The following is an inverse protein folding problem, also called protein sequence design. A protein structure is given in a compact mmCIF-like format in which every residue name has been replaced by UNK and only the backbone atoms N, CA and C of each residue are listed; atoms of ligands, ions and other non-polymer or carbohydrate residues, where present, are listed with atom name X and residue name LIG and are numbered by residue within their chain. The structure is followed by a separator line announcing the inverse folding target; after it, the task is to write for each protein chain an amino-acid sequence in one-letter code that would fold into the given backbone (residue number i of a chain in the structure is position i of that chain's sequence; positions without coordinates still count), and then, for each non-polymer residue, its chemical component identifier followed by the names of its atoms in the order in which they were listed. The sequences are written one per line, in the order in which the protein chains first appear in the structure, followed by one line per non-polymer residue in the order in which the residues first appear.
data_IF_023298522966
#
_entry.id   IF_023298522966
#
_cell.length_a   1.000
_cell.length_b   1.000
_cell.length_c   1.000
_cell.angle_alpha   90.00
_cell.angle_beta   90.00
_cell.angle_gamma   90.00
#
_symmetry.space_group_name_H-M   'P 1'
#
loop_
_entity.id
_entity.type
_entity.pdbx_description
1 polymer ?
#
# COMPACT_ATOMS: atom_id res chain seq x y z
N UNK A 1 -4.53 5.82 -16.33
CA UNK A 1 -4.83 5.13 -15.22
C UNK A 1 -5.29 5.59 -14.08
N UNK A 2 -6.27 5.43 -13.54
CA UNK A 2 -6.97 5.77 -12.34
C UNK A 2 -6.13 5.31 -11.11
N UNK A 3 -5.51 6.03 -10.14
CA UNK A 3 -4.81 6.24 -8.86
C UNK A 3 -5.72 5.92 -8.09
N UNK A 4 -5.43 4.46 -7.73
CA UNK A 4 -6.28 3.51 -6.41
C UNK A 4 -6.55 4.75 -5.58
N UNK A 5 -5.66 5.55 -5.29
CA UNK A 5 -5.56 6.50 -3.67
C UNK A 5 -6.36 8.12 -4.20
N UNK A 6 -7.67 7.58 -4.55
CA UNK A 6 -8.85 8.61 -4.83
C UNK A 6 -8.94 8.93 -3.26
N UNK A 7 -8.19 9.81 -2.39
CA UNK A 7 -9.03 10.50 -1.04
C UNK A 7 -9.93 11.98 -1.76
N UNK A 8 -9.76 12.63 -0.41
CA UNK A 8 -10.18 13.95 -0.58
C UNK A 8 -9.62 14.74 -1.25
N UNK A 9 -9.90 15.16 -2.18
CA UNK A 9 -8.68 16.50 -3.11
C UNK A 9 -8.64 17.48 -2.63
N UNK A 10 -7.91 18.23 -2.39
CA UNK A 10 -8.14 19.70 -1.92
C UNK A 10 -6.52 20.07 -1.12
N UNK A 11 -6.74 21.68 -0.81
CA UNK A 11 -5.28 22.37 -0.15
C UNK A 11 -4.90 21.45 1.10
N UNK A 12 -6.35 21.16 1.64
CA UNK A 12 -6.38 20.85 3.60
C UNK A 12 -6.75 19.54 3.32
N UNK A 13 -6.64 17.99 2.73
CA UNK A 13 -7.57 16.49 2.43
C UNK A 13 -7.53 15.94 3.79
N UNK A 14 -6.64 16.14 4.59
CA UNK A 14 -6.78 15.60 5.99
C UNK A 14 -7.98 16.39 7.42
N UNK A 15 -7.90 17.41 6.77
CA UNK A 15 -9.40 18.52 7.84
C UNK A 15 -10.11 18.04 7.17
N UNK A 16 -10.91 17.97 5.93
CA UNK A 16 -11.51 18.07 4.93
C UNK A 16 -12.60 16.96 5.59
N UNK A 17 -11.37 15.32 5.30
CA UNK A 17 -11.49 14.52 5.76
C UNK A 17 -12.39 14.39 7.21
N UNK A 18 -11.69 14.83 7.96
CA UNK A 18 -11.98 14.65 9.90
C UNK A 18 -13.15 15.40 9.32
N UNK A 19 -12.98 16.48 9.20
CA UNK A 19 -14.88 17.92 9.22
C UNK A 19 -16.18 16.67 8.72
N UNK A 20 -15.82 15.68 7.62
CA UNK A 20 -16.42 15.06 7.32
C UNK A 20 -17.29 13.89 7.90
N UNK A 21 -16.15 13.56 8.99
CA UNK A 21 -16.38 12.16 9.98
C UNK A 21 -17.34 13.16 11.49
N UNK A 22 -16.79 14.35 11.65
CA UNK A 22 -17.54 15.10 12.64
C UNK A 22 -18.78 15.47 12.39
N UNK A 23 -19.48 15.37 10.81
CA UNK A 23 -20.88 15.96 10.47
C UNK A 23 -21.71 14.95 10.79
N UNK A 24 -21.19 13.57 10.79
CA UNK A 24 -22.13 12.73 9.99
C UNK A 24 -21.54 11.38 10.98
N UNK A 25 -22.04 11.65 12.06
CA UNK A 25 -21.85 10.37 13.53
C UNK A 25 -21.97 9.33 12.78
N UNK A 26 -23.07 8.89 12.23
CA UNK A 26 -23.52 7.52 11.50
C UNK A 26 -22.53 7.40 9.96
N UNK A 27 -21.48 7.96 9.78
CA UNK A 27 -20.40 7.89 8.75
C UNK A 27 -20.65 5.93 8.12
N UNK A 28 -20.93 6.00 6.93
CA UNK A 28 -20.25 4.83 6.56
C UNK A 28 -18.79 3.91 6.78
N UNK A 29 -18.61 3.15 6.42
CA UNK A 29 -17.02 2.44 6.60
C UNK A 29 -16.45 3.12 5.61
N UNK A 30 -16.98 3.03 4.32
CA UNK A 30 -16.14 3.88 3.40
C UNK A 30 -15.84 5.35 3.18
N UNK A 31 -15.70 6.42 4.55
CA UNK A 31 -15.64 7.54 5.04
C UNK A 31 -14.14 7.70 5.54
N UNK A 32 -13.88 6.16 6.13
CA UNK A 32 -12.65 6.30 6.50
C UNK A 32 -11.67 5.56 6.14
N UNK A 33 -11.85 5.39 4.65
CA UNK A 33 -11.18 4.79 4.16
C UNK A 33 -10.56 6.62 3.08
N UNK A 34 -10.92 7.14 3.26
CA UNK A 34 -10.93 8.42 2.82
C UNK A 34 -9.81 9.51 4.29
N UNK A 35 -10.30 9.39 4.83
CA UNK A 35 -9.15 9.45 6.32
C UNK A 35 -8.61 9.00 6.01
N UNK A 36 -8.20 7.60 5.94
CA UNK A 36 -6.91 7.06 6.15
C UNK A 36 -5.90 7.42 4.60
N UNK A 37 -6.39 7.49 3.48
CA UNK A 37 -5.87 8.08 2.87
C UNK A 37 -5.35 9.39 2.62
N UNK A 38 -6.06 10.18 3.28
CA UNK A 38 -5.82 11.87 3.64
C UNK A 38 -4.53 11.72 4.59
N UNK A 39 -4.70 10.78 5.63
CA UNK A 39 -4.14 10.71 6.72
C UNK A 39 -2.74 10.29 6.50
N UNK A 40 -2.75 9.81 5.75
CA UNK A 40 -1.40 8.83 4.68
C UNK A 40 -0.33 9.89 4.10
N UNK A 41 -1.06 10.54 3.46
CA UNK A 41 -0.37 11.74 2.49
C UNK A 41 0.06 13.18 3.39
N UNK A 42 -0.79 13.16 4.77
CA UNK A 42 -0.27 14.02 5.51
C UNK A 42 1.00 13.46 6.62
N UNK A 43 1.25 12.28 6.33
CA UNK A 43 2.09 11.69 6.97
C UNK A 43 1.81 11.30 8.80
N UNK A 44 0.77 11.64 8.92
CA UNK A 44 -0.35 10.50 9.89
C UNK A 44 -0.22 9.46 10.09
N UNK A 45 0.82 7.86 10.15
CA UNK A 45 0.56 6.97 9.88
C UNK A 45 -0.24 6.19 11.17
N UNK A 46 0.03 6.66 12.30
CA UNK A 46 -1.10 6.32 13.30
C UNK A 46 -2.51 6.53 12.93
N UNK A 47 -2.94 7.57 12.33
CA UNK A 47 -4.19 7.79 12.10
C UNK A 47 -4.38 6.98 10.92
N UNK A 48 -3.72 6.87 10.06
CA UNK A 48 -3.95 5.80 8.78
C UNK A 48 -4.42 5.08 9.11
N UNK A 49 -3.61 4.39 10.09
CA UNK A 49 -3.51 2.77 10.46
C UNK A 49 -5.32 2.62 11.06
N UNK A 50 -5.37 3.30 11.75
CA UNK A 50 -6.53 3.46 12.78
C UNK A 50 -7.66 3.76 11.67
N UNK A 51 -7.99 4.60 10.93
CA UNK A 51 -8.32 4.94 9.78
C UNK A 51 -9.29 3.64 9.36
N UNK A 52 -7.87 2.89 8.28
CA UNK A 52 -8.10 1.55 7.48
C UNK A 52 -8.61 0.50 8.35
N UNK A 53 -8.33 0.44 9.89
CA UNK A 53 -9.41 -0.49 10.52
C UNK A 53 -10.63 -0.31 10.87
N UNK A 54 -11.40 0.85 10.63
CA UNK A 54 -12.62 1.21 10.54
C UNK A 54 -12.97 1.25 8.61
N UNK A 55 -12.08 1.03 7.94
CA UNK A 55 -12.63 1.40 6.68
C UNK A 55 -13.07 -0.64 5.88
N UNK A 56 -13.74 -0.35 4.67
CA UNK A 56 -13.83 -1.67 3.95
C UNK A 56 -12.92 -2.34 3.96
N UNK A 57 -12.52 -3.81 4.77
CA UNK A 57 -11.65 -4.52 4.04
C UNK A 57 -11.61 -5.37 2.90
N UNK A 58 -12.54 -5.00 2.22
CA UNK A 58 -13.08 -5.47 1.16
C UNK A 58 -11.61 -5.30 -0.06
N UNK A 59 -11.64 -3.82 -0.03
CA UNK A 59 -10.86 -2.70 -0.88
C UNK A 59 -9.48 -3.18 -0.52
N UNK A 60 -8.42 -3.27 -1.59
CA UNK A 60 -7.35 -3.69 -2.20
C UNK A 60 -6.54 -2.32 -1.46
N UNK A 61 -6.77 -1.03 -0.87
CA UNK A 61 -6.31 -0.36 -1.04
C UNK A 61 -6.49 0.23 0.72
N UNK A 62 -7.22 -0.41 1.01
CA UNK A 62 -7.30 -0.30 2.72
C UNK A 62 -6.03 -1.49 2.78
N UNK A 63 -5.86 -2.42 2.52
CA UNK A 63 -4.55 -3.20 2.90
C UNK A 63 -3.18 -2.56 2.75
N UNK A 64 -3.17 -1.75 1.52
CA UNK A 64 -2.11 -1.03 0.44
C UNK A 64 -1.74 0.03 1.73
N UNK A 65 -2.34 1.06 2.32
CA UNK A 65 -2.53 2.19 3.00
C UNK A 65 -1.93 1.66 4.67
N UNK A 66 -2.64 0.60 4.89
CA UNK A 66 -2.01 0.07 6.19
C UNK A 66 -0.86 -0.81 6.31
N UNK A 67 0.24 -1.61 5.12
CA UNK A 67 0.84 -1.81 4.81
C UNK A 67 2.50 -0.99 5.06
N UNK A 68 2.27 0.11 4.32
CA UNK A 68 2.77 1.22 4.08
C UNK A 68 3.65 2.30 5.45
N UNK A 69 1.94 2.67 6.15
CA UNK A 69 1.49 3.21 7.08
C UNK A 69 2.63 2.44 8.49
N UNK A 70 1.76 1.15 8.56
CA UNK A 70 2.79 0.42 9.63
C UNK A 70 4.24 0.43 8.64
N UNK A 71 5.09 -0.13 8.12
CA UNK A 71 6.32 -0.47 7.33
C UNK A 71 6.58 1.31 7.75
N UNK A 72 6.10 2.20 7.52
CA UNK A 72 6.73 3.72 8.15
C UNK A 72 6.43 4.09 9.59
N UNK A 73 5.62 3.80 10.15
CA UNK A 73 6.26 3.26 11.51
C UNK A 73 7.24 2.61 11.86
N UNK A 74 7.51 1.44 11.38
CA UNK A 74 9.00 0.53 11.53
C UNK A 74 8.06 -1.16 12.31
N UNK A 75 6.87 -0.73 12.13
CA UNK A 75 6.19 -2.29 12.34
C UNK A 75 5.85 -3.29 11.13
N UNK A 76 7.32 -3.72 10.70
CA UNK A 76 7.60 -4.29 9.88
C UNK A 76 6.75 -6.17 9.74
N UNK A 77 6.22 -6.37 10.76
CA UNK A 77 5.44 -7.72 10.88
C UNK A 77 3.94 -7.37 10.58
N UNK A 78 3.60 -6.36 10.49
CA UNK A 78 2.12 -5.98 10.91
C UNK A 78 1.88 -5.21 9.16
N UNK A 79 2.92 -4.38 8.78
CA UNK A 79 2.97 -4.17 7.76
C UNK A 79 3.47 -5.69 6.04
N UNK A 80 4.22 -6.32 6.52
CA UNK A 80 4.23 -7.74 5.55
C UNK A 80 2.71 -8.57 5.43
N UNK A 81 2.03 -8.62 7.23
CA UNK A 81 0.79 -9.31 6.82
C UNK A 81 -0.10 -8.50 6.60
N UNK A 82 -0.39 -6.94 5.95
CA UNK A 82 -1.43 -6.25 5.44
C UNK A 82 -0.76 -6.09 4.07
N UNK A 83 0.68 -6.33 3.64
CA UNK A 83 0.81 -6.59 2.51
C UNK A 83 0.60 -7.97 1.47
N UNK A 84 0.47 -8.59 2.41
CA UNK A 84 -0.23 -10.52 1.89
C UNK A 84 -1.46 -9.93 1.54
N UNK A 85 -2.11 -9.20 2.60
CA UNK A 85 -3.55 -9.03 1.98
C UNK A 85 -3.75 -8.18 0.83
N UNK A 86 -3.03 -6.91 0.82
CA UNK A 86 -2.67 -6.45 -0.52
C UNK A 86 -2.89 -7.48 -1.82
N UNK A 87 -1.96 -8.35 -1.87
CA UNK A 87 -1.26 -9.58 -2.93
C UNK A 87 -2.43 -10.08 -3.08
N UNK A 88 -3.12 -10.74 -2.28
CA UNK A 88 -4.58 -11.42 -2.15
C UNK A 88 -5.25 -10.76 -3.12
N UNK A 89 -5.82 -9.75 -2.85
CA UNK A 89 -6.59 -8.65 -3.25
C UNK A 89 -6.99 -8.13 -5.19
N UNK A 90 -5.58 -8.33 -4.82
CA UNK A 90 -4.50 -7.35 -5.71
C UNK A 90 -3.04 -7.53 -6.61
N UNK A 91 -3.57 -9.13 -7.05
CA UNK A 91 -2.42 -9.89 -7.80
C UNK A 91 -1.40 -9.19 -8.98
N UNK A 92 -2.08 -8.74 -9.65
CA UNK A 92 -1.47 -8.07 -10.77
C UNK A 92 -1.24 -6.42 -10.39
N UNK A 93 -1.26 -5.86 -8.99
CA UNK A 93 -1.19 -4.90 -9.11
C UNK A 93 0.46 -3.98 -8.63
N UNK A 94 0.82 -2.87 -8.95
CA UNK A 94 2.02 -2.86 -8.84
C UNK A 94 2.25 -1.23 -7.81
N UNK A 95 2.99 -1.07 -7.36
CA UNK A 95 2.87 0.34 -6.54
C UNK A 95 3.04 1.47 -6.91
N UNK A 96 3.67 1.61 -8.47
CA UNK A 96 3.87 2.75 -9.13
C UNK A 96 2.22 2.80 -9.89
N UNK A 97 1.24 1.67 -9.97
CA UNK A 97 0.29 1.92 -10.82
C UNK A 97 -0.86 2.36 -9.73
N UNK A 98 -0.64 2.02 -8.12
CA UNK A 98 -1.52 2.33 -7.23
C UNK A 98 -1.46 3.81 -7.17
N UNK A 99 -0.18 3.99 -6.52
CA UNK A 99 -0.37 5.16 -5.66
C UNK A 99 -0.30 6.79 -7.12
N UNK A 100 0.10 6.20 -8.53
CA UNK A 100 0.46 7.44 -9.71
C UNK A 100 1.72 8.11 -9.23
N UNK A 101 1.40 9.26 -10.33
CA UNK A 101 1.96 10.68 -10.41
C UNK A 101 3.81 10.48 -10.02
N UNK A 102 4.09 11.40 -10.93
CA UNK A 102 5.98 11.81 -10.82
C UNK A 102 6.12 12.04 -9.59
N UNK A 103 7.57 11.78 -9.15
CA UNK A 103 8.40 11.97 -7.83
C UNK A 103 7.79 14.10 -7.40
N UNK A 104 8.19 14.34 -8.81
CA UNK A 104 7.17 16.36 -8.38
C UNK A 104 6.00 16.38 -8.19
N UNK A 105 4.73 15.63 -8.54
CA UNK A 105 3.78 15.52 -8.00
C UNK A 105 3.26 14.70 -6.59
N UNK A 106 4.19 14.07 -5.95
CA UNK A 106 4.22 12.96 -5.24
C UNK A 106 5.82 13.22 -4.07
N UNK A 107 6.02 14.06 -3.75
CA UNK A 107 7.41 14.17 -3.01
C UNK A 107 7.69 13.15 -2.16
N UNK A 108 6.21 12.42 -1.57
CA UNK A 108 6.69 11.60 -0.88
C UNK A 108 6.87 10.11 -1.62
N UNK A 109 6.81 9.93 -2.49
CA UNK A 109 6.70 8.79 -3.50
C UNK A 109 8.35 7.73 -3.29
N UNK A 110 9.43 8.77 -3.11
CA UNK A 110 10.58 8.13 -2.56
C UNK A 110 10.49 7.20 -1.11
N UNK A 111 10.11 7.66 -0.38
CA UNK A 111 9.76 6.86 0.59
C UNK A 111 8.36 5.64 0.96
N UNK A 112 7.63 6.26 0.19
CA UNK A 112 6.53 4.85 -0.44
C UNK A 112 6.89 3.44 -0.91
N UNK A 113 7.99 3.83 -2.01
CA UNK A 113 8.89 2.93 -2.48
C UNK A 113 9.63 2.19 -1.44
N UNK A 114 10.64 2.74 -1.05
CA UNK A 114 11.58 2.36 -0.16
C UNK A 114 10.02 0.84 1.14
N UNK A 115 8.97 2.01 1.68
CA UNK A 115 8.52 0.99 2.24
C UNK A 115 8.09 -0.53 1.64
N UNK A 116 7.51 -0.14 0.52
CA UNK A 116 7.53 -1.15 -0.90
C UNK A 116 8.45 -2.26 -0.41
N UNK A 117 9.72 -1.63 -1.08
CA UNK A 117 11.14 -2.68 -0.77
C UNK A 117 11.13 -3.34 -0.13
N UNK A 118 10.63 -3.21 1.34
CA UNK A 118 10.74 -3.83 2.87
C UNK A 118 9.88 -5.12 2.91
N UNK A 119 8.65 -4.68 2.11
CA UNK A 119 7.68 -6.15 2.08
C UNK A 119 8.04 -6.86 1.01
N UNK A 120 9.03 -6.45 -0.05
CA UNK A 120 8.92 -7.39 -1.43
C UNK A 120 7.79 -6.86 -2.27
N UNK A 121 6.95 -5.88 -2.05
CA UNK A 121 5.65 -5.13 -2.79
C UNK A 121 6.65 -5.33 -4.35
N UNK A 122 5.80 -5.52 -5.48
CA UNK A 122 6.04 -5.06 -6.58
C UNK A 122 5.72 -3.61 -6.63
N UNK A 123 6.67 -3.01 -6.89
CA UNK A 123 6.64 -1.47 -7.37
C UNK A 123 6.34 -1.48 -8.51
N UNK A 124 7.00 -2.14 -9.20
CA UNK A 124 7.12 -1.73 -10.77
C UNK A 124 6.15 -2.69 -11.90
N UNK A 125 5.99 -3.01 -12.94
CA UNK A 125 5.29 -3.84 -14.01
C UNK A 125 6.15 -4.88 -14.15
N UNK A 126 8.14 -4.75 -13.95
CA UNK A 126 9.15 -5.66 -14.01
C UNK A 126 8.90 -6.79 -12.77
N UNK A 127 9.16 -5.60 -12.15
CA UNK A 127 9.17 -6.49 -10.25
C UNK A 127 7.90 -7.27 -10.10
N UNK A 128 6.90 -7.05 -10.61
CA UNK A 128 5.65 -7.80 -10.62
C UNK A 128 5.77 -9.20 -11.45
N UNK A 129 6.45 -9.05 -12.58
CA UNK A 129 6.95 -10.17 -13.45
C UNK A 129 7.63 -10.92 -12.72
N UNK A 130 8.65 -10.56 -12.35
CA UNK A 130 9.80 -11.22 -11.51
C UNK A 130 9.37 -12.11 -10.11
N UNK A 131 8.35 -11.27 -9.59
CA UNK A 131 7.57 -11.97 -8.36
C UNK A 131 6.81 -13.23 -9.09
N UNK A 132 6.25 -12.97 -9.83
CA UNK A 132 5.65 -14.11 -10.74
C UNK A 132 5.89 -14.98 -11.63
N UNK A 133 7.50 -14.99 -11.71
CA UNK A 133 8.03 -16.25 -12.14
C UNK A 133 8.32 -17.40 -11.40
N UNK A 134 8.05 -18.67 -12.04
CA UNK A 134 8.00 -19.77 -11.01
C UNK A 134 9.61 -19.73 -11.00
N UNK A 135 9.58 -20.43 -10.09
CA UNK A 135 11.15 -20.12 -8.77
C UNK A 135 11.99 -21.06 -10.26
N UNK A 136 12.78 -20.85 -10.62
CA UNK A 136 13.61 -21.63 -11.76
C UNK A 136 14.21 -22.43 -10.83
N UNK A 137 13.89 -23.43 -10.35
CA UNK A 137 14.62 -24.57 -9.65
C UNK A 137 16.04 -24.25 -10.08
N UNK A 138 17.03 -23.98 -9.15
CA UNK A 138 18.70 -23.91 -8.94
C UNK A 138 19.14 -25.38 -10.34
N UNK A 139 19.75 -24.85 -11.19
CA UNK A 139 20.00 -25.90 -12.36
C UNK A 139 20.88 -26.94 -10.94
N UNK A 140 20.23 -28.56 -11.55
CA UNK A 140 21.52 -29.15 -10.24
C UNK A 140 22.47 -29.16 -10.98
N UNK A 141 23.17 -28.63 -9.61
CA UNK A 141 24.75 -29.01 -9.57
C UNK A 141 25.16 -30.05 -9.82
N UNK A 142 25.89 -30.14 -10.43
CA UNK A 142 26.47 -31.24 -11.27
C UNK A 142 26.50 -32.48 -10.44
N UNK A 143 26.12 -33.55 -10.15
CA UNK A 143 26.16 -35.24 -10.19
C UNK A 143 27.08 -35.06 -11.25
N UNK A 144 28.69 -34.51 -10.81
CA UNK A 144 29.92 -35.04 -11.74
C UNK A 144 29.92 -36.57 -10.75
N UNK A 145 29.83 -37.51 -11.89
CA UNK A 145 30.35 -38.81 -11.69
C UNK A 145 31.95 -38.70 -11.31
N UNK A 146 32.16 -39.33 -10.35
CA UNK A 146 32.90 -39.71 -9.65
C UNK A 146 33.01 -41.65 -9.65
N UNK A 147 33.86 -41.94 -10.60
CA UNK A 147 33.54 -43.91 -10.53
C UNK A 147 33.85 -44.36 -9.33
#
# INVERSE_FOLDING_TARGET
GYSGLVGIAGPEPLKWARRALELNPLAPAWWYSDLGEAAFGAGDYDLAVESMKSASPSRSSTWLITALAEALRGDLVEAQKAGRKFRELAPNATIEGFVGGSEAERPDQHRIFEAARLMALPITKEDLKLANAPSTALPPFEQAHGD
#
